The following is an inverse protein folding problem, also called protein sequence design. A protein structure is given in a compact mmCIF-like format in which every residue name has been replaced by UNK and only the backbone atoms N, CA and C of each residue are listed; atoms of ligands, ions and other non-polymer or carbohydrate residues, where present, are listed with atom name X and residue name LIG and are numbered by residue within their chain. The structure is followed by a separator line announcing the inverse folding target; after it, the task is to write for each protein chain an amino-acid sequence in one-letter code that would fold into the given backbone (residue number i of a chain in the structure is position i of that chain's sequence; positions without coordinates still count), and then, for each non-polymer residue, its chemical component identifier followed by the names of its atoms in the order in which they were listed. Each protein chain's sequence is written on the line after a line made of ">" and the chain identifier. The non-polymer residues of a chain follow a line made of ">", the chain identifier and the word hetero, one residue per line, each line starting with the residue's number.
data_IF_808479512376
#
_entry.id   IF_808479512376
#
_cell.length_a   1.000
_cell.length_b   1.000
_cell.length_c   1.000
_cell.angle_alpha   90.00
_cell.angle_beta   90.00
_cell.angle_gamma   90.00
#
_symmetry.space_group_name_H-M   'P 1'
#
loop_
_entity.id
_entity.type
_entity.pdbx_description
1 polymer ?
#
# COMPACT_ATOMS: atom_id res chain seq x y z
N UNK A 1 20.59 0.91 35.96
CA UNK A 1 20.52 0.48 34.85
C UNK A 1 19.23 0.13 34.12
N UNK A 2 18.11 0.52 33.40
CA UNK A 2 17.32 0.03 33.21
C UNK A 2 17.24 -0.40 31.73
N UNK A 3 17.87 -1.57 31.09
CA UNK A 3 18.23 -1.43 29.31
C UNK A 3 16.53 -1.27 28.72
N UNK A 4 16.47 -0.03 27.93
CA UNK A 4 15.44 -0.19 27.12
C UNK A 4 15.65 -0.92 26.04
N UNK A 5 15.07 -1.91 25.82
CA UNK A 5 14.78 -2.80 24.37
C UNK A 5 14.24 -1.93 23.43
N UNK A 6 14.80 -1.96 22.50
CA UNK A 6 14.19 -0.88 21.76
C UNK A 6 12.81 -2.35 21.17
N UNK A 7 11.93 -1.55 20.53
CA UNK A 7 11.01 -2.38 19.96
C UNK A 7 11.52 -2.98 18.79
N UNK A 8 11.63 -3.92 18.34
CA UNK A 8 11.84 -4.29 17.22
C UNK A 8 10.72 -4.57 15.87
N UNK A 9 11.23 -4.31 15.11
CA UNK A 9 10.12 -3.93 13.81
C UNK A 9 9.25 -5.90 13.76
N UNK A 10 8.31 -5.70 13.67
CA UNK A 10 7.45 -7.41 13.72
C UNK A 10 6.80 -7.42 11.96
N UNK A 11 7.25 -8.42 11.20
CA UNK A 11 6.62 -8.82 9.97
C UNK A 11 6.18 -9.56 10.21
N UNK A 12 4.73 -9.62 10.03
CA UNK A 12 4.00 -10.47 9.81
C UNK A 12 3.67 -11.32 7.94
N UNK A 13 3.95 -12.27 7.61
CA UNK A 13 3.29 -12.91 6.58
C UNK A 13 2.48 -13.36 6.66
N UNK A 14 1.67 -13.24 5.53
CA UNK A 14 0.19 -13.77 5.02
C UNK A 14 0.55 -14.69 3.64
N UNK A 15 0.74 -16.07 4.01
CA UNK A 15 0.63 -16.55 2.49
C UNK A 15 0.17 -16.93 1.78
N UNK A 16 -1.28 -16.52 2.32
CA UNK A 16 -2.41 -16.47 0.72
C UNK A 16 -3.56 -15.50 1.19
N UNK A 17 -3.64 -13.96 0.62
CA UNK A 17 -4.80 -13.29 0.91
C UNK A 17 -5.80 -13.59 -0.02
N UNK A 18 -5.98 -14.72 -1.36
CA UNK A 18 -6.77 -15.22 -2.14
C UNK A 18 -7.29 -16.20 -1.34
N UNK A 19 -6.94 -16.78 -0.24
CA UNK A 19 -7.85 -17.66 0.41
C UNK A 19 -8.60 -17.08 1.58
N UNK A 20 -8.12 -15.98 1.89
CA UNK A 20 -8.91 -15.19 3.20
C UNK A 20 -10.03 -14.77 2.06
N UNK A 21 -9.99 -13.98 0.79
CA UNK A 21 -11.15 -13.41 0.29
C UNK A 21 -12.25 -14.49 0.07
N UNK A 22 -11.33 -15.57 -0.56
CA UNK A 22 -12.76 -16.77 -0.46
C UNK A 22 -13.89 -17.09 0.66
N UNK A 23 -13.18 -16.96 2.04
CA UNK A 23 -13.54 -16.68 3.27
C UNK A 23 -14.37 -15.76 3.96
N UNK A 24 -13.54 -14.78 3.55
CA UNK A 24 -14.04 -12.93 4.31
C UNK A 24 -14.09 -12.22 3.62
N UNK A 25 -15.38 -11.41 3.74
CA UNK A 25 -15.86 -9.89 3.02
C UNK A 25 -14.08 -9.30 2.52
N UNK A 26 -14.24 -8.44 1.57
CA UNK A 26 -13.26 -7.83 1.18
C UNK A 26 -12.83 -6.49 2.02
N UNK A 27 -13.89 -5.46 2.61
CA UNK A 27 -14.36 -4.88 3.74
C UNK A 27 -13.47 -5.39 4.60
N UNK A 28 -13.88 -6.86 5.19
CA UNK A 28 -13.62 -7.22 6.52
C UNK A 28 -11.65 -7.06 6.63
N UNK A 29 -11.57 -7.97 5.72
CA UNK A 29 -9.65 -7.78 5.19
C UNK A 29 -9.26 -6.23 5.21
N UNK A 30 -9.72 -5.93 4.08
CA UNK A 30 -9.52 -4.69 4.13
C UNK A 30 -9.21 -3.61 5.20
N UNK A 31 -10.43 -3.84 5.98
CA UNK A 31 -10.06 -3.24 7.89
C UNK A 31 -9.18 -3.23 8.58
N UNK A 32 -8.84 -4.93 8.59
CA UNK A 32 -7.90 -6.05 9.49
C UNK A 32 -6.51 -5.53 8.98
N UNK A 33 -6.04 -4.85 7.71
CA UNK A 33 -4.47 -5.10 7.10
C UNK A 33 -4.85 -3.37 7.50
N UNK A 34 -5.87 -2.68 7.38
CA UNK A 34 -5.43 -1.27 7.94
C UNK A 34 -5.16 -1.34 9.13
N UNK A 35 -5.73 -1.44 10.07
CA UNK A 35 -5.43 -1.80 11.53
C UNK A 35 -4.08 -2.23 12.06
N UNK A 36 -3.98 -2.98 11.52
CA UNK A 36 -2.42 -3.95 11.53
C UNK A 36 -1.18 -2.57 11.57
N UNK A 37 -1.87 -2.05 10.31
CA UNK A 37 -0.52 -0.69 9.35
C UNK A 37 -0.83 0.37 10.35
N UNK A 38 -2.12 0.99 10.98
CA UNK A 38 -2.30 2.01 11.65
C UNK A 38 -1.76 1.74 13.18
N UNK A 39 -1.92 0.50 13.59
CA UNK A 39 -0.84 0.65 15.14
C UNK A 39 -0.04 1.22 15.67
N UNK A 40 1.20 1.70 14.12
CA UNK A 40 2.43 2.57 14.54
C UNK A 40 2.09 3.73 14.50
N UNK A 41 0.85 4.16 14.38
CA UNK A 41 0.60 5.86 14.30
C UNK A 41 0.03 6.38 15.22
N UNK A 42 -0.86 5.72 15.99
CA UNK A 42 -2.21 6.07 16.62
C UNK A 42 -1.63 6.10 18.53
N UNK A 43 -0.96 5.47 19.02
CA UNK A 43 -0.63 5.97 20.63
C UNK A 43 0.42 7.67 20.95
N UNK A 44 -0.34 8.74 21.40
CA UNK A 44 0.47 9.65 21.63
C UNK A 44 0.94 9.27 23.01
N UNK A 45 1.30 7.86 23.40
CA UNK A 45 2.02 7.22 24.52
C UNK A 45 3.33 7.10 24.50
N UNK A 46 4.24 7.53 25.59
CA UNK A 46 5.46 7.53 25.66
C UNK A 46 6.16 6.59 25.47
N UNK A 47 5.70 4.99 24.93
CA UNK A 47 5.77 3.49 24.53
C UNK A 47 6.26 3.70 23.23
N UNK A 48 7.62 3.15 22.69
CA UNK A 48 8.05 3.10 21.60
C UNK A 48 6.96 1.95 20.97
N UNK A 49 6.08 2.33 19.69
CA UNK A 49 5.35 1.39 19.08
C UNK A 49 6.01 0.62 18.39
N UNK A 50 5.93 -0.92 18.65
CA UNK A 50 6.02 -1.89 17.62
C UNK A 50 5.67 -1.71 16.54
N UNK A 51 6.66 -1.32 15.38
CA UNK A 51 6.11 -1.26 14.03
C UNK A 51 5.70 -2.53 13.41
N UNK A 52 5.05 -2.86 12.61
CA UNK A 52 4.27 -4.18 11.90
C UNK A 52 4.10 -4.17 10.95
N UNK A 53 4.81 -4.60 9.79
CA UNK A 53 4.86 -4.51 8.83
C UNK A 53 4.08 -5.98 7.95
N UNK A 54 3.02 -5.59 7.52
CA UNK A 54 2.32 -7.09 7.03
C UNK A 54 3.04 -7.07 5.30
N UNK A 55 3.15 -8.49 4.76
CA UNK A 55 3.28 -9.14 3.70
C UNK A 55 2.88 -10.42 3.07
N UNK A 56 1.60 -10.06 1.87
CA UNK A 56 1.16 -10.75 1.77
C UNK A 56 0.94 -11.11 0.43
N UNK A 57 0.73 -12.71 0.00
CA UNK A 57 0.86 -13.30 -1.53
C UNK A 57 -1.06 -12.70 -1.74
N UNK A 58 -1.07 -12.37 -3.18
CA UNK A 58 -2.55 -12.27 -3.77
C UNK A 58 -2.04 -12.78 -5.37
N UNK A 59 -3.03 -13.55 -5.66
CA UNK A 59 -3.03 -14.23 -6.91
C UNK A 59 -4.48 -13.62 -7.30
N UNK A 60 -3.75 -12.60 -8.48
CA UNK A 60 -4.81 -11.97 -9.10
C UNK A 60 -5.74 -12.20 -10.27
N UNK A 61 -5.58 -13.74 -10.64
CA UNK A 61 -6.38 -14.45 -11.76
C UNK A 61 -7.71 -14.54 -10.79
N UNK A 62 -7.08 -14.86 -9.85
CA UNK A 62 -9.05 -15.57 -9.21
C UNK A 62 -9.61 -14.70 -8.47
N UNK A 63 -9.35 -13.30 -8.52
CA UNK A 63 -10.36 -12.33 -7.76
C UNK A 63 -10.68 -10.93 -8.91
N UNK A 64 -11.31 -10.01 -8.99
CA UNK A 64 -12.26 -9.06 -10.02
C UNK A 64 -11.34 -7.74 -9.69
N UNK A 65 -10.94 -7.23 -10.09
CA UNK A 65 -10.68 -5.31 -10.10
C UNK A 65 -11.27 -4.94 -8.33
N UNK A 66 -12.09 -5.31 -8.01
CA UNK A 66 -12.61 -4.69 -7.11
C UNK A 66 -11.74 -4.74 -6.07
N UNK A 67 -12.05 -5.95 -5.32
CA UNK A 67 -10.83 -6.64 -4.41
C UNK A 67 -9.37 -6.54 -4.56
N UNK A 68 -9.14 -6.41 -5.74
CA UNK A 68 -7.55 -6.64 -6.23
C UNK A 68 -7.02 -4.87 -5.62
N UNK A 69 -7.64 -4.19 -6.58
CA UNK A 69 -7.49 -2.29 -6.25
C UNK A 69 -7.55 -2.00 -4.70
N UNK A 70 -8.86 -2.77 -3.65
CA UNK A 70 -8.69 -2.02 -2.60
C UNK A 70 -7.55 -2.65 -1.92
N UNK A 71 -7.20 -4.24 -2.14
CA UNK A 71 -5.52 -4.66 -1.14
C UNK A 71 -4.51 -3.81 -1.61
N UNK A 72 -4.42 -3.37 -3.16
CA UNK A 72 -3.67 -2.46 -3.90
C UNK A 72 -3.49 -1.15 -3.35
N UNK A 73 -4.48 -0.27 -3.00
CA UNK A 73 -4.86 0.72 -2.49
C UNK A 73 -4.34 0.61 -1.36
N UNK A 74 -4.16 -0.55 -0.29
CA UNK A 74 -3.55 -0.44 1.29
C UNK A 74 -2.03 -0.80 1.18
N UNK A 75 -1.80 -1.07 0.07
CA UNK A 75 -0.19 -1.69 -0.17
C UNK A 75 0.71 -0.63 0.15
N UNK A 76 1.26 -0.44 0.94
CA UNK A 76 2.94 0.27 0.74
C UNK A 76 3.55 0.10 -0.30
N UNK A 77 3.74 -0.97 -0.93
CA UNK A 77 4.62 -1.70 -1.93
C UNK A 77 3.70 -2.74 -2.50
N UNK A 78 3.85 -2.86 -3.77
CA UNK A 78 3.14 -3.80 -4.21
C UNK A 78 4.53 -4.78 -5.75
N UNK A 79 4.32 -6.05 -5.76
CA UNK A 79 5.32 -6.61 -6.23
C UNK A 79 4.45 -7.56 -6.95
N UNK A 80 4.41 -7.56 -8.33
CA UNK A 80 4.12 -7.99 -9.20
C UNK A 80 4.68 -9.13 -10.52
N UNK A 81 4.13 -10.18 -10.07
CA UNK A 81 5.27 -11.52 -10.37
C UNK A 81 4.67 -11.59 -11.71
N UNK A 82 5.69 -11.81 -13.09
CA UNK A 82 4.64 -12.36 -14.42
C UNK A 82 5.76 -13.12 -15.49
N UNK A 83 5.29 -13.71 -16.10
CA UNK A 83 6.46 -14.90 -16.64
C UNK A 83 6.12 -16.19 -16.70
N UNK A 84 6.87 -16.63 -17.30
CA UNK A 84 6.76 -18.10 -17.72
C UNK A 84 7.96 -19.15 -17.42
N UNK A 85 7.96 -20.07 -17.39
CA UNK A 85 8.88 -20.87 -16.91
C UNK A 85 10.68 -21.10 -17.90
N UNK A 86 11.40 -20.36 -17.31
CA UNK A 86 12.51 -19.37 -18.08
C UNK A 86 12.71 -17.89 -18.02
N UNK A 87 11.72 -17.47 -17.92
CA UNK A 87 11.68 -15.80 -18.26
C UNK A 87 10.65 -15.11 -17.30
N UNK A 88 11.17 -15.15 -15.70
CA UNK A 88 10.15 -14.29 -14.92
C UNK A 88 10.35 -12.95 -14.72
N UNK A 89 9.59 -11.97 -14.74
CA UNK A 89 9.74 -10.56 -14.64
C UNK A 89 8.88 -10.23 -13.35
N UNK A 90 9.63 -9.26 -12.37
CA UNK A 90 8.87 -8.62 -11.46
C UNK A 90 9.13 -6.94 -11.39
N UNK A 91 7.35 -6.14 -11.01
CA UNK A 91 7.30 -4.94 -11.42
C UNK A 91 7.37 -4.64 -10.19
N UNK A 92 8.28 -3.76 -9.65
CA UNK A 92 7.78 -3.45 -8.19
C UNK A 92 7.24 -2.17 -8.47
N UNK A 93 5.90 -1.32 -7.63
CA UNK A 93 5.39 -0.21 -7.69
C UNK A 93 5.50 0.09 -5.95
N UNK A 94 6.43 1.08 -5.95
CA UNK A 94 6.08 2.04 -4.30
C UNK A 94 5.07 2.80 -4.31
N UNK A 95 4.42 2.79 -3.51
CA UNK A 95 3.31 4.14 -3.01
C UNK A 95 3.99 4.80 -1.90
N UNK A 96 3.81 6.01 -2.19
CA UNK A 96 4.20 7.08 -1.14
C UNK A 96 3.70 6.84 0.45
N UNK A 97 3.93 6.86 1.45
CA UNK A 97 3.37 6.82 2.21
C UNK A 97 2.28 8.30 2.18
N UNK A 98 1.19 7.70 2.08
CA UNK A 98 -0.08 8.50 2.13
C UNK A 98 0.03 10.03 3.46
N UNK A 99 0.73 11.02 3.13
CA UNK A 99 0.39 11.66 3.97
C UNK A 99 -0.59 11.76 4.09
N UNK A 100 -1.41 11.63 5.53
CA UNK A 100 -3.04 11.87 5.94
C UNK A 100 -3.26 13.50 5.87
N UNK A 101 -4.35 13.94 4.70
CA UNK A 101 -4.92 15.57 5.19
C UNK A 101 -4.49 15.44 6.52
N UNK A 102 -3.94 15.68 7.59
CA UNK A 102 -4.45 16.44 8.76
C UNK A 102 -5.06 17.44 8.33
N UNK A 103 -6.68 17.01 8.70
CA UNK A 103 -7.48 17.95 8.43
C UNK A 103 -7.47 19.35 9.69
N UNK A 104 -6.40 19.87 9.50
CA UNK A 104 -6.73 21.18 9.67
C UNK A 104 -8.04 21.82 8.97
N UNK A 105 -9.13 22.30 9.61
CA UNK A 105 -9.99 23.22 9.08
C UNK A 105 -9.38 24.97 9.49
N UNK A 106 -9.05 25.55 7.97
CA UNK A 106 -9.08 26.60 8.28
C UNK A 106 -9.01 26.93 6.62
N UNK A 107 -10.48 26.96 6.13
CA UNK A 107 -10.66 28.35 5.05
C UNK A 107 -10.10 28.61 4.17
N UNK A 108 -10.35 28.40 2.91
CA UNK A 108 -10.17 29.82 1.52
C UNK A 108 -8.77 29.34 0.52
N UNK A 109 -9.31 29.07 -0.61
CA UNK A 109 -8.95 29.10 -1.63
C UNK A 109 -7.87 28.82 -2.77
N UNK A 110 -7.22 28.07 -3.42
CA UNK A 110 -6.84 28.05 -4.62
C UNK A 110 -5.75 27.18 -5.07
N UNK A 111 -6.47 25.79 -5.74
CA UNK A 111 -5.38 24.67 -6.64
C UNK A 111 -5.28 25.34 -8.08
N UNK A 112 -4.26 25.49 -8.06
CA UNK A 112 -4.22 25.40 -9.67
C UNK A 112 -2.63 24.32 -9.92
N UNK A 113 -3.39 23.12 -9.99
CA UNK A 113 -2.43 22.04 -10.75
C UNK A 113 -2.71 21.87 -11.85
N UNK A 114 -0.99 22.78 -12.43
CA UNK A 114 -0.80 22.87 -13.44
C UNK A 114 -0.29 21.87 -14.02
N UNK A 115 -1.33 21.35 -15.23
CA UNK A 115 -0.57 20.01 -16.20
C UNK A 115 0.22 20.53 -17.09
N UNK A 116 1.30 20.44 -17.52
CA UNK A 116 2.38 20.69 -18.36
C UNK A 116 2.13 19.87 -19.21
N UNK A 117 1.63 19.47 -20.60
CA UNK A 117 1.64 18.79 -21.88
C UNK A 117 2.77 18.80 -22.11
N UNK A 118 3.73 18.52 -22.61
CA UNK A 118 5.07 18.16 -23.15
C UNK A 118 4.59 18.17 -24.78
N UNK A 119 4.99 18.68 -25.40
CA UNK A 119 4.09 18.55 -27.21
C UNK A 119 5.79 17.68 -27.60
N UNK A 120 4.40 16.25 -28.34
CA UNK A 120 4.85 15.84 -29.36
C UNK A 120 5.04 16.93 -30.63
N UNK A 121 6.34 17.21 -31.09
CA UNK A 121 6.20 17.16 -32.58
C UNK A 121 6.42 16.09 -33.54
N UNK A 122 5.44 16.32 -34.26
CA UNK A 122 5.80 14.72 -35.46
C UNK A 122 6.10 15.99 -36.47
N UNK A 123 7.53 14.91 -36.72
CA UNK A 123 7.86 15.46 -38.17
C UNK A 123 7.29 14.52 -39.14
N UNK A 124 6.76 15.37 -39.75
CA UNK A 124 5.71 14.56 -41.31
C UNK A 124 7.32 14.68 -41.91
N UNK A 125 7.30 13.80 -42.29
CA UNK A 125 8.54 13.41 -43.42
C UNK A 125 7.65 13.25 -45.13
N UNK A 126 7.41 13.82 -45.96
CA UNK A 126 7.15 13.51 -47.39
C UNK A 126 6.69 15.13 -47.87
#
# INVERSE_FOLDING_TARGET
>A
MRGKTDPRPVTIALDSLSWLLLHLPCTTLCQTLYALNYQDSSLGDSSPVQQVRVLGLLHEELHGPGPVGALSSLAQSEVTLSGTAGQASAHILYRRPQQHPTVKVRSTQRLELGVRQKGRAIKKLM
#
